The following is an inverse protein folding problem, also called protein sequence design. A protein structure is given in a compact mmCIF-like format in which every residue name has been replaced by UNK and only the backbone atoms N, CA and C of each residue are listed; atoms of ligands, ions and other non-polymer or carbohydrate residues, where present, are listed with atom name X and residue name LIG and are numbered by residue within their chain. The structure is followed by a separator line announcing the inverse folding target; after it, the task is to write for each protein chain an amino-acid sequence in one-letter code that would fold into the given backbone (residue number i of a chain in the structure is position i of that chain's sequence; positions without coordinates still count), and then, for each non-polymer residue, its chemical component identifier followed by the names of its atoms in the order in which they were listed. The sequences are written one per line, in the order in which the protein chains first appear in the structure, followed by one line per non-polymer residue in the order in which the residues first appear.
data_IF_780646429347
#
_entry.id   IF_780646429347
#
_cell.length_a   1.000
_cell.length_b   1.000
_cell.length_c   1.000
_cell.angle_alpha   90.00
_cell.angle_beta   90.00
_cell.angle_gamma   90.00
#
_symmetry.space_group_name_H-M   'P 1'
#
loop_
_entity.id
_entity.type
_entity.pdbx_description
1 polymer ?
#
# COMPACT_ATOMS: atom_id res chain seq x y z
N UNK A 1 8.90 27.15 -6.93
CA UNK A 1 8.72 25.72 -6.18
C UNK A 1 9.75 25.12 -6.63
N UNK A 2 11.08 24.92 -5.83
CA UNK A 2 12.04 24.02 -5.96
C UNK A 2 11.01 22.55 -6.25
N UNK A 3 12.14 21.92 -7.42
CA UNK A 3 11.68 20.67 -8.07
C UNK A 3 11.84 19.97 -6.94
N UNK A 4 10.91 19.39 -6.20
CA UNK A 4 11.34 18.08 -4.93
C UNK A 4 12.11 16.96 -5.94
N UNK A 5 13.67 17.31 -6.03
CA UNK A 5 14.39 16.01 -6.34
C UNK A 5 14.45 14.78 -5.25
N UNK A 6 13.69 13.82 -5.69
CA UNK A 6 13.74 12.25 -5.49
C UNK A 6 15.34 11.11 -6.11
N UNK A 7 16.09 10.78 -5.19
CA UNK A 7 17.20 10.37 -5.42
C UNK A 7 16.15 8.60 -5.65
N UNK A 8 16.85 8.48 -7.16
CA UNK A 8 16.05 6.61 -6.96
C UNK A 8 17.14 6.07 -7.76
N UNK A 9 17.42 4.42 -7.42
CA UNK A 9 18.54 3.36 -7.87
C UNK A 9 18.50 3.62 -9.37
N UNK A 10 19.91 3.64 -9.75
CA UNK A 10 20.25 4.03 -10.93
C UNK A 10 19.99 2.51 -11.79
N UNK A 11 19.36 1.23 -11.43
CA UNK A 11 18.92 0.76 -12.11
C UNK A 11 17.45 0.75 -12.35
N UNK A 12 16.41 1.44 -11.43
CA UNK A 12 14.93 1.74 -11.82
C UNK A 12 15.16 3.18 -12.59
N UNK A 13 15.91 3.98 -12.75
CA UNK A 13 16.66 5.27 -13.59
C UNK A 13 16.28 4.59 -14.59
N UNK A 14 17.02 3.55 -15.32
CA UNK A 14 17.42 2.93 -16.73
C UNK A 14 16.06 2.27 -17.23
N UNK A 15 15.54 1.79 -16.34
CA UNK A 15 13.80 1.10 -16.81
C UNK A 15 13.06 2.37 -17.09
N UNK A 16 13.15 2.84 -16.33
CA UNK A 16 11.93 4.85 -16.77
C UNK A 16 12.38 5.03 -17.87
N UNK A 17 13.45 5.59 -18.46
CA UNK A 17 14.49 6.02 -19.44
C UNK A 17 14.16 4.93 -20.48
N UNK A 18 14.34 3.46 -20.62
CA UNK A 18 14.18 2.90 -21.63
C UNK A 18 12.38 2.68 -21.97
N UNK A 19 11.55 3.11 -21.19
CA UNK A 19 10.11 2.85 -21.14
C UNK A 19 10.24 4.50 -22.32
N UNK A 20 10.89 5.83 -21.52
CA UNK A 20 10.63 7.00 -22.36
C UNK A 20 10.92 7.01 -23.16
N UNK A 21 12.11 6.20 -23.83
CA UNK A 21 12.86 5.93 -25.29
C UNK A 21 11.64 5.37 -26.04
N UNK A 22 11.03 4.28 -25.67
CA UNK A 22 10.11 3.27 -26.57
C UNK A 22 8.88 3.96 -26.81
N UNK A 23 8.71 5.79 -25.84
CA UNK A 23 7.45 6.22 -26.43
C UNK A 23 5.83 5.86 -24.94
N UNK A 24 6.85 5.30 -23.99
CA UNK A 24 6.10 5.26 -23.08
C UNK A 24 5.85 6.12 -21.89
N UNK A 25 5.01 6.42 -21.03
CA UNK A 25 4.97 6.87 -19.51
C UNK A 25 5.62 5.89 -18.69
N UNK A 26 6.19 6.38 -17.94
CA UNK A 26 6.50 5.39 -16.61
C UNK A 26 7.06 6.31 -15.52
N UNK A 27 6.89 6.06 -14.03
CA UNK A 27 6.84 6.52 -12.86
C UNK A 27 7.45 5.11 -11.79
N UNK A 28 8.21 5.87 -11.05
CA UNK A 28 8.00 4.93 -9.40
C UNK A 28 7.02 5.62 -8.77
N UNK A 29 6.34 4.73 -7.77
CA UNK A 29 4.66 4.70 -7.68
C UNK A 29 5.21 4.37 -5.88
N UNK A 30 4.20 4.77 -5.26
CA UNK A 30 3.35 3.95 -4.33
C UNK A 30 4.66 4.31 -2.95
N UNK A 31 4.95 3.01 -2.20
CA UNK A 31 5.59 3.04 -1.24
C UNK A 31 7.35 3.81 -1.03
N UNK A 32 7.55 3.69 -2.19
CA UNK A 32 8.90 4.11 -2.71
C UNK A 32 9.05 5.74 -2.53
N UNK A 33 7.86 5.83 -3.10
CA UNK A 33 8.21 7.28 -3.39
C UNK A 33 7.37 8.29 -2.37
N UNK A 34 6.56 7.26 -1.26
CA UNK A 34 6.17 7.85 0.43
C UNK A 34 7.32 7.80 1.19
N UNK A 35 8.47 6.83 1.10
CA UNK A 35 9.56 6.36 2.09
C UNK A 35 10.64 7.48 1.69
N UNK A 36 10.87 7.76 0.73
CA UNK A 36 11.86 8.82 0.03
C UNK A 36 11.59 10.38 0.46
N UNK A 37 10.10 10.34 0.62
CA UNK A 37 9.39 12.11 1.08
C UNK A 37 9.66 11.82 2.43
N UNK A 38 9.88 10.59 3.26
CA UNK A 38 10.01 10.70 4.56
C UNK A 38 11.61 10.45 5.15
N UNK A 39 11.95 10.88 4.20
CA UNK A 39 13.99 10.20 4.14
C UNK A 39 14.36 8.74 4.76
N UNK A 40 13.16 8.10 4.57
CA UNK A 40 13.20 6.47 4.77
C UNK A 40 14.39 5.87 3.35
N UNK A 41 14.65 4.71 3.70
CA UNK A 41 15.77 4.28 2.48
C UNK A 41 14.50 3.26 1.97
N UNK A 42 13.68 3.48 0.73
CA UNK A 42 12.72 2.17 0.30
C UNK A 42 13.53 1.20 0.60
N UNK A 43 12.53 -0.27 0.48
CA UNK A 43 13.14 -1.69 0.52
C UNK A 43 12.91 -2.22 -1.22
N UNK A 44 11.36 -1.69 -1.63
CA UNK A 44 11.33 -2.06 -3.07
C UNK A 44 10.58 -0.60 -4.14
N UNK A 45 11.46 -1.03 -4.96
CA UNK A 45 11.00 0.35 -6.01
C UNK A 45 10.00 0.14 -7.52
N UNK A 46 8.77 -0.12 -7.03
CA UNK A 46 7.46 -0.25 -8.46
C UNK A 46 7.68 0.62 -8.99
N UNK A 47 7.39 0.31 -10.45
CA UNK A 47 7.43 1.26 -11.51
C UNK A 47 6.14 0.91 -12.02
N UNK A 48 5.30 2.12 -12.88
CA UNK A 48 4.11 2.51 -13.41
C UNK A 48 4.12 2.98 -14.50
N UNK A 49 3.54 2.00 -15.89
CA UNK A 49 3.91 2.36 -16.82
C UNK A 49 2.35 2.35 -17.85
N UNK A 50 2.73 3.39 -18.99
CA UNK A 50 1.28 3.19 -20.25
C UNK A 50 1.73 1.97 -21.44
N UNK A 51 2.93 1.79 -20.91
CA UNK A 51 3.08 0.20 -21.44
C UNK A 51 2.42 -0.69 -21.32
N UNK A 52 1.92 -1.78 -22.42
CA UNK A 52 1.28 -2.87 -21.90
C UNK A 52 2.33 -4.02 -21.31
N UNK A 53 2.02 -5.35 -20.58
CA UNK A 53 2.84 -6.13 -20.47
C UNK A 53 4.33 -6.47 -21.83
N UNK A 54 3.25 -7.02 -22.81
CA UNK A 54 4.20 -7.67 -23.96
C UNK A 54 4.80 -6.29 -24.66
N UNK A 55 4.74 -4.86 -24.37
CA UNK A 55 5.43 -3.80 -24.93
C UNK A 55 6.47 -3.60 -23.75
N UNK A 56 6.75 -3.68 -22.43
CA UNK A 56 7.32 -3.88 -21.59
C UNK A 56 8.53 -5.02 -21.68
N UNK A 57 8.30 -6.19 -22.27
CA UNK A 57 8.92 -7.08 -22.78
C UNK A 57 9.47 -7.15 -23.59
N UNK A 58 8.90 -6.46 -24.80
CA UNK A 58 9.80 -6.16 -26.24
C UNK A 58 10.71 -5.40 -25.94
N UNK A 59 10.54 -4.00 -24.84
CA UNK A 59 11.65 -2.88 -24.75
C UNK A 59 12.79 -3.59 -23.90
N UNK A 60 12.37 -4.18 -23.00
CA UNK A 60 13.47 -5.14 -22.16
C UNK A 60 13.82 -6.97 -22.52
N UNK A 61 15.58 -7.52 -22.75
CA UNK A 61 15.42 -8.37 -22.73
C UNK A 61 15.67 -9.29 -21.83
N UNK A 62 15.63 -9.00 -20.69
CA UNK A 62 15.32 -9.86 -19.39
C UNK A 62 14.08 -9.71 -18.59
N UNK A 63 12.99 -10.45 -18.75
CA UNK A 63 11.80 -10.33 -17.88
C UNK A 63 10.74 -11.07 -17.39
N UNK A 64 10.74 -11.11 -16.26
CA UNK A 64 9.90 -12.27 -15.96
C UNK A 64 7.94 -12.58 -15.50
N UNK A 65 7.63 -13.33 -16.12
CA UNK A 65 5.82 -13.33 -16.17
C UNK A 65 5.85 -13.38 -14.47
N UNK A 66 5.51 -12.29 -13.75
CA UNK A 66 5.24 -12.79 -11.84
C UNK A 66 3.80 -12.44 -12.15
N UNK A 67 3.26 -11.46 -12.75
CA UNK A 67 1.91 -11.57 -12.70
C UNK A 67 0.81 -10.45 -13.97
N UNK A 68 1.27 -11.35 -15.32
CA UNK A 68 0.73 -10.78 -16.39
C UNK A 68 -0.90 -10.18 -16.58
N UNK A 69 -1.05 -11.55 -15.99
CA UNK A 69 -2.90 -11.19 -15.73
C UNK A 69 -2.97 -10.08 -15.18
N UNK A 70 -2.51 -9.81 -14.65
CA UNK A 70 -2.67 -8.03 -12.95
C UNK A 70 -1.55 -7.07 -14.01
N UNK A 71 -1.40 -7.46 -15.14
CA UNK A 71 -0.58 -6.61 -16.06
C UNK A 71 0.92 -5.90 -15.14
N UNK A 72 1.01 -7.08 -14.59
CA UNK A 72 2.42 -7.08 -14.11
C UNK A 72 4.11 -7.75 -14.99
N UNK A 73 4.89 -7.30 -15.07
CA UNK A 73 5.96 -8.30 -15.36
C UNK A 73 7.44 -7.33 -14.77
N UNK A 74 8.33 -8.40 -13.46
CA UNK A 74 9.55 -8.08 -13.19
C UNK A 74 10.30 -8.15 -14.52
N UNK A 75 10.71 -6.98 -14.29
CA UNK A 75 12.23 -6.18 -15.28
C UNK A 75 13.58 -6.74 -14.66
N UNK A 76 14.37 -7.65 -14.92
CA UNK A 76 16.30 -7.77 -14.42
C UNK A 76 16.56 -7.22 -14.98
N UNK A 77 17.59 -6.19 -13.92
CA UNK A 77 18.63 -5.86 -13.96
C UNK A 77 19.24 -6.30 -13.57
N UNK A 78 20.64 -7.03 -14.30
CA UNK A 78 21.63 -7.30 -13.42
C UNK A 78 20.83 -8.87 -12.89
N UNK A 79 20.96 -8.81 -11.28
CA UNK A 79 20.44 -9.73 -10.47
C UNK A 79 19.57 -9.14 -9.09
N UNK A 80 18.82 -7.73 -9.62
CA UNK A 80 18.07 -7.47 -9.27
C UNK A 80 16.37 -7.28 -9.94
N UNK A 81 15.23 -7.59 -9.66
CA UNK A 81 14.24 -7.34 -10.16
C UNK A 81 13.38 -6.54 -9.79
N UNK A 82 12.95 -5.68 -10.61
CA UNK A 82 11.51 -4.37 -10.40
C UNK A 82 10.22 -4.29 -10.95
N UNK A 83 9.40 -4.48 -10.25
CA UNK A 83 7.64 -4.85 -10.70
C UNK A 83 7.84 -3.43 -11.92
N UNK A 84 7.28 -3.99 -12.88
CA UNK A 84 6.55 -3.08 -14.06
C UNK A 84 5.47 -3.35 -14.20
N UNK A 85 4.06 -2.39 -13.57
CA UNK A 85 2.71 -2.68 -13.84
C UNK A 85 2.46 -1.60 -14.86
N UNK A 86 1.05 -2.27 -15.88
CA UNK A 86 0.96 -1.26 -16.53
C UNK A 86 -0.13 -0.37 -15.74
N UNK A 87 -0.26 0.94 -16.34
CA UNK A 87 -1.74 1.71 -15.53
C UNK A 87 -2.94 0.77 -16.19
N UNK A 88 -3.84 0.65 -14.72
CA UNK A 88 -5.18 -0.08 -15.18
C UNK A 88 -6.06 0.51 -14.13
N UNK A 89 -6.99 0.28 -14.61
CA UNK A 89 -8.69 0.24 -14.13
C UNK A 89 -8.55 -1.17 -13.76
N UNK A 90 -9.15 -1.26 -12.10
CA UNK A 90 -9.75 -2.15 -11.45
C UNK A 90 -11.39 -2.26 -12.01
N UNK A 91 -12.03 -3.12 -12.59
CA UNK A 91 -13.36 -3.34 -12.74
C UNK A 91 -14.30 -4.30 -11.30
N UNK A 92 -15.07 -4.53 -11.51
CA UNK A 92 -15.72 -4.95 -10.53
C UNK A 92 -15.11 -6.17 -9.50
N UNK A 93 -15.24 -6.14 -8.28
CA UNK A 93 -15.02 -7.26 -7.21
C UNK A 93 -15.48 -8.23 -7.72
N UNK A 94 -15.29 -9.34 -7.47
CA UNK A 94 -16.05 -11.05 -7.48
C UNK A 94 -16.09 -11.49 -5.82
N UNK A 95 -15.04 -11.18 -5.14
CA UNK A 95 -14.50 -11.78 -4.02
C UNK A 95 -13.98 -10.99 -2.91
N UNK A 96 -14.01 -9.90 -3.51
CA UNK A 96 -13.18 -8.45 -2.13
C UNK A 96 -11.81 -8.68 -2.13
N UNK A 97 -11.32 -9.18 -3.28
CA UNK A 97 -9.80 -8.87 -3.51
C UNK A 97 -9.19 -9.18 -5.64
N UNK A 98 -9.75 -9.60 -6.64
CA UNK A 98 -9.57 -9.62 -7.51
C UNK A 98 -10.62 -8.90 -8.10
N UNK A 99 -10.39 -8.08 -8.80
CA UNK A 99 -11.44 -7.41 -10.03
C UNK A 99 -11.39 -8.20 -11.18
N UNK A 100 -12.83 -8.39 -11.26
CA UNK A 100 -13.29 -9.82 -12.40
C UNK A 100 -12.50 -9.08 -13.66
N UNK A 101 -12.12 -8.02 -14.20
CA UNK A 101 -11.47 -7.65 -15.34
C UNK A 101 -10.66 -6.30 -14.88
N UNK A 102 -9.28 -6.92 -15.36
CA UNK A 102 -8.43 -5.59 -15.14
C UNK A 102 -8.34 -4.77 -16.84
N UNK A 103 -8.20 -3.45 -16.58
CA UNK A 103 -8.50 -2.77 -18.23
C UNK A 103 -7.60 -2.14 -18.22
N UNK A 104 -6.80 -2.25 -18.89
CA UNK A 104 -5.53 -1.04 -19.09
C UNK A 104 -6.00 0.09 -19.61
N UNK A 105 -5.23 1.29 -19.07
CA UNK A 105 -5.85 2.24 -19.08
C UNK A 105 -4.46 2.97 -20.10
N UNK A 106 -3.79 4.42 -20.52
CA UNK A 106 -3.04 4.93 -20.62
C UNK A 106 -2.76 6.14 -19.85
N UNK A 107 -3.63 6.30 -18.83
CA UNK A 107 -3.93 7.51 -17.91
C UNK A 107 -3.17 7.11 -16.53
N UNK A 108 -2.42 7.99 -16.07
CA UNK A 108 -1.90 7.34 -14.79
C UNK A 108 -2.75 7.90 -13.55
N UNK A 109 -3.76 8.62 -13.37
CA UNK A 109 -4.73 9.00 -12.99
C UNK A 109 -5.53 8.66 -12.51
N UNK A 110 -5.81 7.35 -13.59
CA UNK A 110 -6.76 6.29 -13.09
C UNK A 110 -6.27 5.06 -12.33
N UNK A 111 -4.74 4.81 -12.23
CA UNK A 111 -3.90 3.78 -11.77
C UNK A 111 -3.51 4.08 -10.43
N UNK A 112 -3.79 5.63 -9.86
CA UNK A 112 -3.44 6.49 -8.76
C UNK A 112 -4.81 6.04 -7.73
N UNK A 113 -5.67 6.70 -8.38
CA UNK A 113 -7.65 6.53 -8.13
C UNK A 113 -7.63 5.01 -7.28
N UNK A 114 -7.16 4.08 -7.93
CA UNK A 114 -7.52 2.86 -7.48
C UNK A 114 -6.52 2.64 -6.44
N UNK A 115 -5.73 3.02 -5.55
CA UNK A 115 -4.46 2.60 -4.43
C UNK A 115 -5.59 2.91 -3.58
N UNK A 116 -4.91 2.29 -2.64
CA UNK A 116 -5.08 2.36 -0.95
C UNK A 116 -5.51 3.36 -0.23
N UNK A 117 -4.41 4.09 -0.35
CA UNK A 117 -4.35 5.50 0.71
C UNK A 117 -3.41 6.54 0.07
N UNK A 118 -4.11 7.57 0.27
CA UNK A 118 -3.50 8.89 0.01
C UNK A 118 -1.77 8.73 -0.52
N UNK A 119 -1.48 8.37 0.76
CA UNK A 119 0.22 8.73 1.42
C UNK A 119 1.04 7.19 0.33
N UNK A 120 0.03 6.17 -0.67
CA UNK A 120 0.72 5.17 -0.89
C UNK A 120 0.23 5.81 -2.81
N UNK A 121 -0.85 6.57 -3.25
CA UNK A 121 -0.95 7.64 -4.70
C UNK A 121 -0.22 8.40 -5.18
N UNK A 122 1.09 8.24 -4.81
CA UNK A 122 2.07 9.66 -5.17
C UNK A 122 2.81 8.29 -6.46
N UNK A 123 3.65 9.21 -7.39
CA UNK A 123 4.48 8.87 -8.75
C UNK A 123 5.48 10.10 -8.95
N UNK A 124 6.87 9.42 -8.79
CA UNK A 124 7.89 10.05 -9.39
C UNK A 124 8.04 9.75 -10.60
N UNK A 125 8.88 10.50 -11.46
CA UNK A 125 9.85 10.63 -12.27
C UNK A 125 10.49 11.72 -12.20
N UNK A 126 12.10 11.45 -12.62
CA UNK A 126 13.19 12.98 -12.64
C UNK A 126 12.73 13.91 -13.78
N UNK A 127 12.28 13.44 -14.60
CA UNK A 127 12.46 14.58 -16.04
C UNK A 127 10.76 15.58 -15.59
N UNK A 128 9.60 14.71 -14.79
CA UNK A 128 8.41 14.84 -14.95
C UNK A 128 7.97 15.80 -13.40
N UNK A 129 9.09 15.56 -12.60
CA UNK A 129 8.38 15.56 -10.78
C UNK A 129 7.63 14.60 -10.40
N UNK A 130 6.83 15.01 -9.10
CA UNK A 130 5.96 14.33 -8.66
C UNK A 130 4.74 14.72 -8.87
N UNK A 131 3.72 13.37 -9.12
CA UNK A 131 2.25 13.60 -9.55
C UNK A 131 1.95 12.99 -7.69
N UNK A 132 1.30 14.22 -7.78
CA UNK A 132 0.27 14.14 -6.28
C UNK A 132 -1.09 14.61 -6.69
N UNK A 133 -2.05 13.83 -6.79
CA UNK A 133 -3.27 13.89 -7.50
C UNK A 133 -4.28 14.15 -6.35
N UNK A 134 -4.18 13.46 -4.86
CA UNK A 134 -5.05 13.10 -4.13
C UNK A 134 -4.26 13.66 -2.16
N UNK A 135 -3.60 14.28 -2.30
CA UNK A 135 -2.49 15.37 -1.72
C UNK A 135 -2.31 14.81 -0.33
N UNK A 136 -1.08 13.27 -1.15
CA UNK A 136 -0.78 12.48 -0.54
C UNK A 136 0.28 13.35 0.65
N UNK A 137 1.27 14.20 -0.09
CA UNK A 137 2.38 15.23 0.58
C UNK A 137 1.70 15.83 1.41
N UNK A 138 0.61 16.49 1.49
CA UNK A 138 -0.36 17.05 2.97
C UNK A 138 -0.58 16.03 3.62
N UNK A 139 -0.68 14.91 3.46
CA UNK A 139 -1.50 13.69 4.55
C UNK A 139 -0.11 13.03 5.27
N UNK A 140 1.22 13.13 4.54
CA UNK A 140 2.56 12.95 4.72
C UNK A 140 3.06 13.88 5.90
N UNK A 141 2.95 15.11 5.62
CA UNK A 141 2.94 16.24 6.73
C UNK A 141 2.07 16.03 7.75
N UNK A 142 0.81 16.13 7.89
CA UNK A 142 -0.25 15.99 9.07
C UNK A 142 0.14 14.32 9.34
N UNK A 143 0.44 13.72 9.14
CA UNK A 143 1.09 12.35 9.39
C UNK A 143 -0.62 11.92 9.57
N UNK A 144 -1.36 11.97 8.80
CA UNK A 144 -2.61 10.68 8.09
C UNK A 144 -2.45 10.02 7.41
N UNK A 145 -3.37 9.07 7.90
CA UNK A 145 -3.68 7.77 6.92
C UNK A 145 -4.66 7.74 6.52
N UNK A 146 -5.39 8.35 4.90
CA UNK A 146 -6.38 8.44 4.43
C UNK A 146 -6.88 7.54 2.98
N UNK A 147 -8.09 6.90 2.95
CA UNK A 147 -8.26 6.49 2.13
C UNK A 147 -8.11 7.22 0.34
N UNK A 148 -7.76 6.87 -0.26
CA UNK A 148 -8.35 7.14 -1.81
C UNK A 148 -9.70 7.66 -2.02
N UNK A 149 -10.59 8.71 -2.43
CA UNK A 149 -11.74 8.58 -2.89
C UNK A 149 -12.52 8.40 -1.73
N UNK A 150 -13.55 7.64 -1.70
CA UNK A 150 -14.41 7.10 -0.42
C UNK A 150 -13.73 6.26 0.06
N UNK A 151 -13.91 5.77 1.11
CA UNK A 151 -13.29 4.78 2.00
C UNK A 151 -14.03 3.61 1.93
N UNK A 152 -15.17 3.59 2.06
CA UNK A 152 -16.51 2.68 1.88
C UNK A 152 -16.18 1.95 1.08
N UNK A 153 -15.95 2.42 -0.68
CA UNK A 153 -15.81 2.12 -1.73
C UNK A 153 -14.51 1.30 -1.98
N UNK A 154 -13.43 2.07 -1.25
CA UNK A 154 -12.14 1.18 -1.24
C UNK A 154 -12.18 -0.55 -0.43
N UNK A 155 -12.60 -0.06 1.15
CA UNK A 155 -12.77 -1.67 1.48
C UNK A 155 -14.13 -2.90 1.11
N UNK A 156 -14.32 -2.19 0.04
CA UNK A 156 -15.66 -3.12 -0.40
C UNK A 156 -14.92 -3.56 -1.56
N UNK A 157 -13.96 -3.25 -2.35
CA UNK A 157 -12.94 -3.31 -3.21
C UNK A 157 -11.75 -4.39 -2.76
N UNK A 158 -11.14 -4.37 -1.32
CA UNK A 158 -10.35 -5.33 -1.01
C UNK A 158 -10.52 -4.98 0.85
N UNK A 159 -11.56 -5.50 0.96
CA UNK A 159 -11.38 -5.66 2.71
C UNK A 159 -9.94 -5.53 3.47
N UNK A 160 -8.95 -6.33 3.21
CA UNK A 160 -7.32 -6.33 3.77
C UNK A 160 -7.40 -4.88 3.89
N UNK A 161 -7.41 -3.91 3.21
CA UNK A 161 -7.00 -2.21 3.61
C UNK A 161 -7.85 -1.85 4.70
N UNK A 162 -8.43 -2.51 5.08
CA UNK A 162 -8.75 -1.86 6.42
C UNK A 162 -7.60 -2.60 7.49
N UNK A 163 -6.44 -3.63 7.74
CA UNK A 163 -6.02 -4.17 8.14
C UNK A 163 -4.41 -3.63 7.79
N UNK A 164 -4.62 -2.77 6.77
CA UNK A 164 -3.38 -2.01 6.04
C UNK A 164 -3.57 -0.66 6.50
N UNK A 165 -4.89 -0.15 6.76
CA UNK A 165 -4.37 0.83 7.63
C UNK A 165 -4.21 1.10 8.72
N UNK A 166 -4.45 0.42 9.60
CA UNK A 166 -3.57 0.44 11.18
C UNK A 166 -2.41 -0.27 10.98
N UNK A 167 -2.29 -1.08 10.03
CA UNK A 167 -0.62 -1.40 9.80
C UNK A 167 0.24 0.04 9.42
N UNK A 168 -0.24 0.47 8.66
CA UNK A 168 0.70 1.66 7.89
C UNK A 168 0.44 3.23 9.32
N UNK A 169 -0.95 2.96 9.88
CA UNK A 169 -0.67 3.67 11.29
C UNK A 169 0.16 3.19 12.18
N UNK A 170 0.75 2.00 12.26
CA UNK A 170 1.87 1.37 13.30
C UNK A 170 3.75 1.49 12.73
N UNK A 171 3.51 1.31 11.36
CA UNK A 171 4.93 1.46 10.84
C UNK A 171 5.34 2.73 10.48
N UNK A 172 4.59 3.91 10.46
CA UNK A 172 4.54 5.25 10.66
C UNK A 172 4.16 6.18 11.46
N UNK A 173 3.87 5.60 12.24
CA UNK A 173 2.97 6.58 13.28
C UNK A 173 2.30 7.59 13.29
N UNK A 174 1.24 7.18 12.05
CA UNK A 174 0.19 8.46 12.03
C UNK A 174 -1.02 7.77 12.40
N UNK A 175 -2.18 8.89 12.56
CA UNK A 175 -3.28 8.83 12.88
C UNK A 175 -3.94 8.37 11.25
N UNK A 176 -5.38 7.41 11.98
CA UNK A 176 -6.25 7.25 10.82
C UNK A 176 -7.55 8.86 10.49
N UNK A 177 -7.81 9.04 9.37
CA UNK A 177 -8.67 9.88 9.68
C UNK A 177 -9.40 9.36 9.89
N UNK A 178 -10.86 10.26 10.55
CA UNK A 178 -12.31 10.39 10.85
C UNK A 178 -13.03 9.23 9.70
N UNK A 179 -13.12 9.34 8.70
CA UNK A 179 -13.89 8.92 7.13
C UNK A 179 -13.44 7.54 7.61
N UNK A 180 -12.19 7.60 7.18
CA UNK A 180 -11.31 6.40 7.02
C UNK A 180 -11.70 5.16 8.33
N UNK A 181 -12.02 5.96 9.74
CA UNK A 181 -12.30 5.36 10.89
C UNK A 181 -13.64 4.42 10.65
N UNK A 182 -14.67 5.52 10.52
CA UNK A 182 -16.08 5.27 10.47
C UNK A 182 -16.44 3.89 9.37
N UNK A 183 -15.67 4.30 8.33
CA UNK A 183 -15.91 3.09 7.36
C UNK A 183 -15.08 1.96 7.81
N UNK A 184 -14.02 2.15 8.26
CA UNK A 184 -13.55 0.57 8.64
C UNK A 184 -14.43 0.02 9.88
N UNK A 185 -14.93 0.65 10.95
CA UNK A 185 -16.28 0.37 11.59
C UNK A 185 -17.46 -0.30 11.30
N UNK A 186 -17.88 0.09 9.79
CA UNK A 186 -18.53 -0.13 9.19
C UNK A 186 -18.37 -1.53 8.27
N UNK A 187 -17.36 -1.82 7.98
CA UNK A 187 -16.86 -2.63 7.17
C UNK A 187 -16.52 -3.46 7.67
N UNK A 188 -15.88 -3.64 9.22
CA UNK A 188 -14.68 -4.69 9.62
C UNK A 188 -15.67 -6.16 9.78
N UNK A 189 -16.48 -6.31 9.42
CA UNK A 189 -17.04 -7.85 9.19
C UNK A 189 -16.37 -8.76 7.67
N UNK A 190 -16.41 -7.62 6.64
CA UNK A 190 -15.73 -8.20 6.10
C UNK A 190 -14.45 -8.51 5.61
N UNK A 191 -13.69 -8.65 7.08
CA UNK A 191 -12.43 -9.00 7.31
C UNK A 191 -12.65 -10.90 7.03
N UNK A 192 -13.95 -11.47 7.52
CA UNK A 192 -14.15 -12.64 7.57
C UNK A 192 -14.16 -13.58 6.26
N UNK A 193 -13.81 -12.45 4.96
CA UNK A 193 -13.86 -13.28 3.60
C UNK A 193 -12.28 -13.02 3.63
N UNK A 194 -11.51 -12.39 3.79
CA UNK A 194 -10.15 -12.80 4.10
C UNK A 194 -9.35 -13.95 4.47
N UNK A 195 -8.70 -14.37 3.66
CA UNK A 195 -7.96 -15.52 3.95
C UNK A 195 -6.80 -15.33 4.68
N UNK A 196 -6.73 -16.13 5.92
CA UNK A 196 -5.72 -15.79 6.93
C UNK A 196 -4.51 -15.97 6.93
N UNK A 197 -3.68 -16.17 6.23
CA UNK A 197 -2.44 -15.80 5.44
C UNK A 197 -2.27 -14.70 5.48
N UNK A 198 -3.62 -14.04 4.85
CA UNK A 198 -3.27 -12.84 4.04
C UNK A 198 -3.55 -11.56 5.70
N UNK A 199 -4.09 -11.90 6.49
CA UNK A 199 -4.70 -11.05 7.83
C UNK A 199 -3.40 -11.30 8.35
N UNK A 200 -2.68 -12.48 8.84
CA UNK A 200 -1.37 -13.17 9.59
C UNK A 200 -0.27 -11.97 8.90
N UNK A 201 -0.05 -12.01 7.51
CA UNK A 201 0.93 -11.33 6.75
C UNK A 201 0.88 -9.47 7.47
N UNK A 202 -0.78 -9.18 7.80
CA UNK A 202 -0.67 -7.75 8.19
C UNK A 202 -0.52 -7.79 9.70
N UNK A 203 -1.30 -8.64 10.22
CA UNK A 203 -0.62 -8.99 11.87
C UNK A 203 0.38 -8.64 12.31
N UNK A 204 1.50 -9.58 11.64
CA UNK A 204 3.22 -9.58 12.02
C UNK A 204 3.38 -8.47 11.63
N UNK A 205 3.12 -7.85 10.70
CA UNK A 205 3.97 -5.78 9.90
C UNK A 205 3.35 -5.35 11.21
N UNK A 206 2.34 -5.75 12.04
CA UNK A 206 1.88 -4.54 12.65
C UNK A 206 2.77 -4.77 14.11
N UNK A 207 2.45 -6.09 15.01
CA UNK A 207 3.46 -6.31 15.75
C UNK A 207 5.06 -6.19 15.87
N UNK A 208 5.86 -6.13 14.57
CA UNK A 208 7.03 -5.66 14.69
C UNK A 208 7.26 -4.39 13.96
N UNK A 209 6.35 -3.69 14.11
CA UNK A 209 6.29 -2.26 13.68
C UNK A 209 7.32 -1.18 14.91
N UNK A 210 7.34 -0.20 14.54
CA UNK A 210 7.80 0.71 15.85
C UNK A 210 6.89 1.50 16.50
N UNK A 211 5.53 0.86 16.40
CA UNK A 211 4.50 1.66 17.27
C UNK A 211 3.37 -0.26 17.41
N UNK A 212 3.84 -1.24 18.29
CA UNK A 212 2.96 -2.17 17.82
C UNK A 212 1.38 -1.80 18.63
N UNK A 213 1.58 -0.82 19.62
CA UNK A 213 0.64 -0.49 20.46
C UNK A 213 -0.62 -0.08 19.76
N UNK A 214 -0.26 0.42 18.48
CA UNK A 214 -1.89 0.24 17.08
C UNK A 214 -2.81 -1.07 17.24
N UNK A 215 -1.85 -1.71 17.79
CA UNK A 215 -2.63 -3.18 18.48
C UNK A 215 -3.67 -2.68 19.19
N UNK A 216 -4.03 -1.82 19.55
CA UNK A 216 -5.40 -1.34 20.89
C UNK A 216 -6.06 -0.84 19.75
N UNK A 217 -5.73 0.05 18.94
CA UNK A 217 -6.95 0.27 18.06
C UNK A 217 -7.66 -0.07 16.92
N UNK A 218 -6.47 -1.49 16.63
CA UNK A 218 -7.55 -2.42 15.66
C UNK A 218 -8.61 -2.95 16.96
N UNK A 219 -8.36 -3.31 17.73
CA UNK A 219 -9.20 -3.79 18.78
C UNK A 219 -10.67 -2.55 18.81
N UNK A 220 -10.15 -1.27 19.22
CA UNK A 220 -11.19 -0.14 19.36
C UNK A 220 -11.72 0.05 18.01
N UNK A 221 -11.90 -0.35 16.78
CA UNK A 221 -12.31 -0.23 15.55
C UNK A 221 -13.16 -1.75 15.29
N UNK A 222 -12.85 -2.39 16.11
CA UNK A 222 -13.35 -3.99 16.27
C UNK A 222 -12.55 -5.18 14.87
N UNK A 223 -11.37 -4.03 14.83
CA UNK A 223 -11.28 -5.48 13.94
C UNK A 223 -10.49 -6.64 14.61
N UNK A 224 -9.88 -6.79 15.82
CA UNK A 224 -9.62 -7.59 16.79
C UNK A 224 -10.35 -9.04 16.72
N UNK A 225 -11.96 -8.04 17.23
CA UNK A 225 -13.10 -9.29 17.69
C UNK A 225 -13.27 -10.63 16.15
N UNK A 226 -12.94 -9.89 15.16
CA UNK A 226 -13.34 -10.42 13.38
C UNK A 226 -11.76 -11.58 13.57
N UNK A 227 -10.23 -10.72 13.38
CA UNK A 227 -9.66 -11.38 13.02
C UNK A 227 -8.50 -12.32 14.45
N UNK A 228 -8.83 -12.05 15.19
CA UNK A 228 -7.85 -12.38 16.49
C UNK A 228 -8.92 -12.14 17.88
N UNK A 229 -9.98 -12.68 17.96
CA UNK A 229 -10.68 -12.33 19.23
C UNK A 229 -10.15 -13.18 20.70
N UNK A 230 -9.18 -13.89 20.21
CA UNK A 230 -8.23 -13.79 21.82
C UNK A 230 -7.52 -12.88 22.21
N UNK A 231 -7.29 -11.87 21.44
CA UNK A 231 -6.63 -10.41 22.01
C UNK A 231 -7.51 -9.46 22.87
N UNK A 232 -8.72 -9.73 22.26
CA UNK A 232 -9.63 -9.09 23.05
C UNK A 232 -10.27 -9.44 24.53
N UNK A 233 -9.65 -11.07 24.68
CA UNK A 233 -10.24 -12.03 26.25
C UNK A 233 -8.73 -11.19 26.92
N UNK A 234 -7.60 -10.92 26.40
CA UNK A 234 -6.60 -10.51 27.25
C UNK A 234 -6.63 -9.20 27.21
N UNK A 235 -7.89 -8.05 27.61
CA UNK A 235 -7.99 -6.99 27.74
C UNK A 235 -8.34 -6.71 28.96
N UNK A 236 -7.56 -5.83 29.97
CA UNK A 236 -7.94 -5.62 31.35
C UNK A 236 -7.81 -6.75 32.05
N UNK A 237 -7.06 -7.76 31.57
CA UNK A 237 -7.44 -9.10 32.77
C UNK A 237 -5.85 -8.76 33.67
N UNK A 238 -6.02 -8.27 34.89
CA UNK A 238 -5.22 -7.95 35.68
C UNK A 238 -4.34 -9.26 36.08
N UNK A 239 -2.94 -9.33 36.09
CA UNK A 239 -1.84 -9.97 36.38
C UNK A 239 -2.09 -9.57 38.01
N UNK A 240 -2.62 -11.20 38.83
CA UNK A 240 -2.52 -10.90 40.48
C UNK A 240 -1.07 -11.46 40.63
N UNK A 241 -0.33 -11.08 40.42
CA UNK A 241 1.51 -11.51 41.29
C UNK A 241 1.66 -10.53 41.52
N UNK A 242 2.85 -10.23 42.80
CA UNK A 242 3.65 -9.44 42.91
C UNK A 242 4.56 -8.62 41.90
N UNK A 243 5.03 -9.11 41.26
CA UNK A 243 6.18 -8.76 40.42
C UNK A 243 5.57 -8.05 38.77
N UNK A 244 4.11 -8.23 38.79
CA UNK A 244 3.21 -7.52 37.53
C UNK A 244 2.46 -6.47 37.79
N UNK A 245 3.46 -5.08 37.18
CA UNK A 245 2.52 -3.94 37.68
C UNK A 245 1.50 -3.52 36.51
N UNK A 246 1.84 -4.40 35.35
CA UNK A 246 1.15 -4.52 34.02
C UNK A 246 -0.25 -5.16 33.97
N UNK A 247 -1.30 -5.00 33.10
CA UNK A 247 -2.29 -6.18 33.35
C UNK A 247 -1.95 -6.97 31.73
N UNK A 248 -2.48 -7.59 31.23
CA UNK A 248 -2.33 -8.82 30.62
C UNK A 248 -1.98 -8.17 28.96
N UNK A 249 -2.64 -7.39 29.07
CA UNK A 249 -2.33 -6.58 27.48
C UNK A 249 -1.07 -5.95 27.13
N UNK A 250 -0.82 -4.79 28.66
CA UNK A 250 0.31 -3.95 28.83
C UNK A 250 1.47 -4.75 28.90
N UNK A 251 1.55 -6.43 29.39
CA UNK A 251 2.65 -7.34 29.06
C UNK A 251 3.90 -7.41 27.96
#
# INVERSE_FOLDING_TARGET
MERLSMRIPENAAVILKGLSEAGYEAYVVGGCVRDSLLGREPKDWDITTSARPEQVKAVFAHTIDTGIEHGTVTVMIGKEGYEVTTYRIDGEYEDSRHPKEVQFTSQLLEDLKRRDFTINAMAYNPDRGIVDAFDGIGDLERKIIRCVGVPQERFDEDALRIMRAVRFSAQLGFEIDGPTKEAITEKVQQLENISAERIQMELVKILVSDHPEYMRLACDLGITAVVLPEYDRIRGVSQQTPNHIYDVEEH
#
